data_IF_170388464021
#
_entry.id   IF_170388464021
#
_cell.length_a   1.000
_cell.length_b   1.000
_cell.length_c   1.000
_cell.angle_alpha   90.00
_cell.angle_beta   90.00
_cell.angle_gamma   90.00
#
_symmetry.space_group_name_H-M   'P 1'
#
loop_
_entity.id
_entity.type
_entity.pdbx_description
1 polymer ?
#
# COMPACT_ATOMS: atom_id res chain seq x y z
N UNK A 1 37.65 7.28 -8.26
CA UNK A 1 37.32 7.85 -6.63
C UNK A 1 38.23 9.02 -6.54
N UNK A 2 37.68 10.45 -6.81
CA UNK A 2 38.10 11.33 -7.01
C UNK A 2 38.09 11.62 -5.63
N UNK A 3 39.38 12.09 -4.53
CA UNK A 3 39.18 12.30 -3.13
C UNK A 3 38.42 13.95 -3.52
N UNK A 4 37.04 14.34 -2.79
CA UNK A 4 36.97 15.88 -2.55
C UNK A 4 38.00 16.40 -2.05
N UNK A 5 38.45 17.11 -2.73
CA UNK A 5 39.74 18.23 -2.00
C UNK A 5 39.18 18.76 -0.81
N UNK A 6 39.78 18.54 0.00
CA UNK A 6 39.25 19.70 1.11
C UNK A 6 39.10 20.82 1.25
N UNK A 7 40.14 21.71 0.19
CA UNK A 7 39.64 23.10 0.17
C UNK A 7 38.25 23.39 -0.59
N UNK A 8 37.34 22.36 -1.51
CA UNK A 8 36.38 22.25 -1.95
C UNK A 8 35.16 21.98 -0.83
N UNK A 9 35.49 21.49 0.06
CA UNK A 9 34.40 21.49 0.92
C UNK A 9 33.92 22.37 2.01
N UNK A 10 35.45 23.04 2.25
CA UNK A 10 36.03 24.24 3.25
C UNK A 10 35.67 25.34 2.08
N UNK A 11 34.83 25.85 0.93
CA UNK A 11 34.40 26.24 0.03
C UNK A 11 33.14 26.83 -0.16
N UNK A 12 32.82 25.51 -0.09
CA UNK A 12 31.10 25.08 0.04
C UNK A 12 30.80 25.35 1.42
N UNK A 13 31.24 25.04 2.44
CA UNK A 13 30.52 25.22 4.00
C UNK A 13 31.10 26.69 4.13
N UNK A 14 31.85 27.65 3.43
CA UNK A 14 31.60 28.91 3.58
C UNK A 14 30.86 29.84 2.81
N UNK A 15 29.87 28.77 2.05
CA UNK A 15 28.51 29.15 1.27
C UNK A 15 27.42 29.71 2.14
N UNK A 16 27.70 28.26 3.26
CA UNK A 16 26.08 28.23 4.15
C UNK A 16 26.38 29.12 5.37
N UNK A 17 25.50 29.57 4.92
CA UNK A 17 24.79 30.47 6.46
C UNK A 17 23.73 29.58 7.17
N UNK A 18 24.42 29.31 8.14
CA UNK A 18 22.96 28.66 9.25
C UNK A 18 22.78 29.69 10.48
N UNK A 19 21.19 30.66 9.81
CA UNK A 19 20.86 31.39 10.70
C UNK A 19 19.84 30.38 11.19
N UNK A 20 20.54 29.85 12.68
CA UNK A 20 19.22 29.44 13.63
C UNK A 20 19.94 29.75 14.49
N UNK A 21 19.13 30.27 15.93
CA UNK A 21 19.19 30.87 17.42
C UNK A 21 19.18 29.25 18.16
N UNK A 22 18.69 28.18 17.69
CA UNK A 22 18.72 26.55 18.42
C UNK A 22 19.72 26.01 16.84
N UNK A 23 20.60 25.38 18.38
CA UNK A 23 21.34 23.89 18.07
C UNK A 23 20.69 22.93 18.64
N UNK A 24 20.36 22.18 17.91
CA UNK A 24 19.56 20.65 18.14
C UNK A 24 20.55 19.93 18.26
N UNK A 25 20.65 19.17 19.60
CA UNK A 25 21.52 18.14 19.35
C UNK A 25 21.04 16.64 19.35
N UNK A 26 19.96 16.79 19.33
CA UNK A 26 19.57 14.98 19.00
C UNK A 26 18.01 15.36 17.54
N UNK A 27 19.03 14.29 16.71
CA UNK A 27 18.03 14.56 15.11
C UNK A 27 16.34 14.69 15.54
N UNK A 28 16.54 13.27 16.65
CA UNK A 28 14.43 12.64 16.78
C UNK A 28 13.82 14.26 17.39
N UNK A 29 14.75 14.75 18.27
CA UNK A 29 14.09 15.67 19.13
C UNK A 29 13.02 16.71 17.88
N UNK A 30 14.71 17.44 16.79
CA UNK A 30 15.11 18.28 15.79
C UNK A 30 13.98 17.44 14.91
N UNK A 31 13.95 16.31 14.95
CA UNK A 31 12.37 16.12 13.87
C UNK A 31 10.78 16.45 14.24
N UNK A 32 11.00 15.76 15.52
CA UNK A 32 9.19 16.35 16.31
C UNK A 32 9.12 17.86 16.32
N UNK A 33 10.14 18.66 16.77
CA UNK A 33 9.58 20.46 16.88
C UNK A 33 9.38 20.56 15.42
N UNK A 34 10.22 20.07 13.93
CA UNK A 34 9.51 20.64 12.99
C UNK A 34 8.66 19.73 12.44
N UNK A 35 7.80 18.81 12.66
CA UNK A 35 6.67 18.16 12.50
C UNK A 35 5.90 19.28 13.64
N UNK A 36 6.27 19.16 14.55
CA UNK A 36 5.35 20.02 15.10
C UNK A 36 4.37 21.14 15.32
N UNK A 37 5.54 21.91 14.21
CA UNK A 37 5.59 23.68 13.61
C UNK A 37 4.55 23.46 12.38
N UNK A 38 4.80 22.10 11.72
CA UNK A 38 4.21 22.51 10.56
C UNK A 38 2.63 22.55 10.39
N UNK A 39 1.79 22.46 11.38
CA UNK A 39 0.78 22.15 11.65
C UNK A 39 -0.51 21.30 10.82
N UNK A 40 -0.02 20.45 10.52
CA UNK A 40 -0.66 19.14 9.57
C UNK A 40 -1.33 18.43 10.03
N UNK A 41 -2.61 18.19 9.44
CA UNK A 41 -3.89 17.11 9.92
C UNK A 41 -2.82 15.77 10.24
N UNK A 42 -4.10 14.87 11.15
CA UNK A 42 -3.68 14.07 11.68
C UNK A 42 -3.79 13.12 10.66
N UNK A 43 -4.33 13.11 10.03
CA UNK A 43 -4.90 12.29 8.44
C UNK A 43 -3.34 11.97 7.71
N UNK A 44 -2.50 13.46 7.60
CA UNK A 44 -1.13 13.43 7.03
C UNK A 44 0.29 12.01 7.99
N UNK A 45 0.69 11.31 6.97
CA UNK A 45 1.94 10.60 7.63
C UNK A 45 3.24 11.58 7.53
N UNK A 46 3.17 12.13 8.86
CA UNK A 46 4.10 13.44 9.67
C UNK A 46 5.90 13.09 8.81
N UNK A 47 5.65 11.53 9.34
CA UNK A 47 7.18 11.14 8.85
C UNK A 47 7.75 10.98 7.78
N UNK A 48 6.79 10.95 6.68
CA UNK A 48 6.62 10.79 5.02
C UNK A 48 6.99 12.35 4.98
N UNK A 49 5.77 12.97 5.11
CA UNK A 49 6.14 14.84 4.94
C UNK A 49 7.23 15.23 5.15
N UNK A 50 7.88 15.00 6.61
CA UNK A 50 9.59 15.07 6.93
C UNK A 50 10.70 14.85 6.01
N UNK A 51 10.48 13.41 5.55
CA UNK A 51 11.27 13.50 4.40
C UNK A 51 11.32 13.45 3.39
N UNK A 52 10.07 13.91 2.96
CA UNK A 52 9.40 14.53 1.54
C UNK A 52 10.30 16.04 1.13
N UNK A 53 10.60 17.10 2.52
CA UNK A 53 10.65 18.34 2.73
C UNK A 53 12.10 18.37 2.43
N UNK A 54 12.88 17.13 3.63
CA UNK A 54 14.26 16.76 3.79
C UNK A 54 14.86 16.86 2.58
N UNK A 55 14.22 16.13 1.48
CA UNK A 55 14.74 16.04 0.40
C UNK A 55 14.99 16.41 -0.54
N UNK A 56 13.67 17.41 -0.45
CA UNK A 56 13.28 18.72 -1.99
C UNK A 56 14.64 20.03 -1.32
N UNK A 57 14.56 20.23 0.00
CA UNK A 57 15.79 21.19 0.58
C UNK A 57 16.86 20.76 0.34
N UNK A 58 17.34 19.28 0.58
CA UNK A 58 19.21 18.65 0.10
C UNK A 58 18.98 19.22 -1.63
N UNK A 59 18.22 18.72 -2.40
CA UNK A 59 17.81 18.65 -3.82
C UNK A 59 18.00 20.67 -3.98
N UNK A 60 17.60 21.21 -3.48
CA UNK A 60 17.43 22.80 -4.02
C UNK A 60 18.60 23.23 -3.53
N UNK A 61 19.20 23.09 -2.61
CA UNK A 61 19.83 23.84 -1.89
C UNK A 61 21.66 22.95 -2.79
N UNK A 62 21.46 21.78 -2.87
CA UNK A 62 22.66 21.38 -4.27
C UNK A 62 22.42 21.86 -5.51
N UNK A 63 21.43 22.29 -5.91
CA UNK A 63 21.43 22.20 -7.08
C UNK A 63 21.62 24.35 -7.19
N UNK A 64 21.26 25.05 -6.64
CA UNK A 64 21.71 26.56 -6.10
C UNK A 64 23.10 27.03 -5.86
N UNK A 65 23.78 25.64 -5.33
CA UNK A 65 25.19 25.70 -4.95
C UNK A 65 26.13 25.12 -6.09
N UNK A 66 25.45 24.27 -7.02
CA UNK A 66 26.18 23.72 -8.71
C UNK A 66 25.82 25.03 -9.56
N UNK A 67 24.99 25.77 -9.08
CA UNK A 67 24.91 27.06 -10.25
C UNK A 67 25.67 28.34 -9.60
N UNK A 68 26.26 28.02 -8.28
CA UNK A 68 27.34 29.45 -8.26
C UNK A 68 26.51 30.14 -6.88
N UNK A 69 25.07 30.03 -6.75
CA UNK A 69 24.25 30.69 -6.06
C UNK A 69 24.11 30.49 -4.73
N UNK A 70 23.63 31.52 -4.10
CA UNK A 70 23.62 31.38 -2.53
C UNK A 70 22.66 30.36 -2.23
N UNK A 71 22.51 29.32 -1.56
CA UNK A 71 22.01 28.56 -0.97
C UNK A 71 20.34 29.01 -0.05
N UNK A 72 19.97 30.11 0.00
CA UNK A 72 18.81 30.82 0.94
C UNK A 72 17.61 30.33 0.01
N UNK A 73 16.80 29.42 1.00
CA UNK A 73 15.39 29.26 0.86
C UNK A 73 14.68 29.91 1.87
N UNK A 74 13.11 30.63 1.53
CA UNK A 74 12.50 30.95 1.88
C UNK A 74 11.53 30.25 2.72
N UNK A 75 10.90 30.76 3.50
CA UNK A 75 9.72 30.03 4.29
C UNK A 75 8.46 29.76 3.20
N UNK A 76 8.62 30.14 2.44
CA UNK A 76 7.26 30.34 1.58
C UNK A 76 7.10 29.50 0.91
N UNK A 77 8.54 29.09 0.34
CA UNK A 77 9.04 27.63 -0.60
C UNK A 77 8.94 26.79 -0.02
N UNK A 78 9.47 26.48 1.27
CA UNK A 78 8.85 25.60 2.00
C UNK A 78 7.45 24.71 2.34
N UNK A 79 6.94 25.80 2.75
CA UNK A 79 5.18 26.07 2.81
C UNK A 79 4.38 25.58 1.35
N UNK A 80 4.84 25.97 -0.02
CA UNK A 80 4.53 25.75 -1.22
C UNK A 80 4.81 23.96 -1.43
N UNK A 81 5.94 23.77 -1.19
CA UNK A 81 6.18 22.22 -1.27
C UNK A 81 5.13 21.38 -0.21
N UNK A 82 5.04 21.90 1.15
CA UNK A 82 4.49 21.76 2.00
C UNK A 82 2.89 20.68 1.37
N UNK A 83 2.25 22.52 0.81
CA UNK A 83 0.84 22.65 0.76
C UNK A 83 0.52 21.30 -0.75
N UNK A 84 1.52 21.82 -1.52
CA UNK A 84 1.93 20.40 -2.81
C UNK A 84 1.61 19.36 -2.21
N UNK A 85 2.60 18.92 -1.29
CA UNK A 85 2.31 17.39 -0.46
C UNK A 85 1.30 17.02 -0.06
N UNK A 86 0.48 18.14 0.53
CA UNK A 86 -0.73 18.17 1.20
C UNK A 86 -2.12 17.70 0.21
N UNK A 87 -1.78 18.67 -0.74
CA UNK A 87 -2.71 18.09 -1.96
C UNK A 87 -2.81 17.51 -2.93
N UNK A 88 -1.60 16.83 -2.89
CA UNK A 88 -1.02 15.51 -3.82
C UNK A 88 -1.39 14.10 -2.77
N UNK A 89 -1.66 14.27 -1.65
CA UNK A 89 -1.89 13.33 -0.45
C UNK A 89 -3.46 13.78 -0.31
N UNK A 90 -3.86 14.57 -0.85
CA UNK A 90 -5.65 14.72 -1.01
C UNK A 90 -5.66 13.92 -1.83
N UNK A 91 -5.00 13.78 -3.36
CA UNK A 91 -5.20 13.33 -4.74
C UNK A 91 -4.62 12.44 -4.60
N UNK A 92 -5.21 11.07 -4.46
CA UNK A 92 -4.63 9.63 -4.25
C UNK A 92 -3.62 9.14 -5.25
N UNK A 93 -2.60 9.11 -4.29
CA UNK A 93 -1.10 8.72 -5.22
C UNK A 93 -0.58 7.74 -5.82
N UNK A 94 -2.10 6.91 -6.05
CA UNK A 94 -1.88 5.69 -6.98
C UNK A 94 -3.30 5.50 -7.69
N UNK A 95 -3.01 5.67 -9.27
CA UNK A 95 -4.07 5.42 -10.31
C UNK A 95 -3.81 3.65 -10.59
N UNK A 96 -5.02 2.95 -9.73
CA UNK A 96 -5.27 1.82 -10.09
C UNK A 96 -5.12 1.60 -11.48
N UNK A 97 -5.15 0.83 -12.62
CA UNK A 97 -5.03 0.18 -13.83
C UNK A 97 -6.92 -0.34 -13.88
N UNK A 98 -6.88 0.36 -15.01
CA UNK A 98 -8.32 -0.20 -15.34
C UNK A 98 -8.16 -1.16 -15.78
N UNK A 99 -9.76 -2.56 -16.04
CA UNK A 99 -9.33 -3.54 -15.46
C UNK A 99 -9.42 -4.18 -16.87
N UNK A 100 -9.80 -3.11 -18.06
CA UNK A 100 -9.60 -3.60 -19.50
C UNK A 100 -8.30 -3.28 -19.74
N UNK A 101 -7.08 -2.19 -19.18
CA UNK A 101 -5.86 -2.02 -19.57
C UNK A 101 -4.76 -2.96 -19.03
N UNK A 102 -4.60 -4.24 -18.29
CA UNK A 102 -3.82 -5.15 -17.38
C UNK A 102 -3.68 -6.18 -18.38
N UNK A 103 -2.77 -6.21 -18.80
CA UNK A 103 -2.13 -7.70 -19.65
C UNK A 103 -2.09 -8.69 -18.64
N UNK A 104 -3.87 -9.05 -18.95
CA UNK A 104 -3.93 -10.50 -18.53
C UNK A 104 -3.67 -11.80 -19.37
N UNK A 105 -3.00 -12.86 -19.00
CA UNK A 105 -2.87 -14.00 -19.79
C UNK A 105 -4.21 -14.84 -19.96
N UNK A 106 -4.12 -15.60 -20.89
CA UNK A 106 -5.08 -16.83 -21.30
C UNK A 106 -5.00 -17.48 -19.96
N UNK A 107 -6.12 -18.07 -19.50
CA UNK A 107 -6.67 -18.90 -18.26
C UNK A 107 -6.70 -20.45 -19.03
N UNK A 108 -5.47 -21.28 -17.88
CA UNK A 108 -5.08 -22.41 -18.23
C UNK A 108 -5.63 -23.34 -17.15
N UNK A 109 -5.66 -24.74 -17.61
CA UNK A 109 -5.58 -25.92 -16.60
C UNK A 109 -5.09 -25.58 -15.68
N UNK A 110 -3.88 -24.86 -15.23
CA UNK A 110 -3.07 -24.82 -14.27
C UNK A 110 -3.29 -23.47 -13.41
N UNK A 111 -4.18 -22.80 -14.20
CA UNK A 111 -4.65 -21.83 -12.60
C UNK A 111 -5.86 -22.25 -11.80
N UNK A 112 -6.61 -23.59 -12.29
CA UNK A 112 -7.75 -24.27 -11.44
C UNK A 112 -6.84 -25.48 -10.48
N UNK A 113 -5.45 -25.15 -10.43
CA UNK A 113 -4.99 -25.95 -9.51
C UNK A 113 -4.30 -25.20 -8.26
N UNK A 114 -4.43 -23.88 -8.40
CA UNK A 114 -3.88 -23.10 -7.21
C UNK A 114 -4.70 -22.82 -5.56
N UNK A 115 -4.26 -23.21 -4.80
CA UNK A 115 -4.89 -22.86 -3.43
C UNK A 115 -6.23 -22.13 -3.54
N UNK A 116 -6.19 -20.98 -3.69
CA UNK A 116 -7.22 -20.21 -3.22
C UNK A 116 -9.07 -21.01 -4.42
N UNK A 117 -8.27 -21.55 -5.89
CA UNK A 117 -9.45 -22.42 -6.20
C UNK A 117 -9.73 -23.14 -5.65
N UNK A 118 -8.85 -24.45 -5.28
CA UNK A 118 -9.20 -25.96 -4.41
C UNK A 118 -10.17 -25.43 -3.62
N UNK A 119 -9.56 -24.23 -2.68
CA UNK A 119 -10.45 -23.80 -1.75
C UNK A 119 -11.78 -23.14 -1.93
N UNK A 120 -12.37 -22.45 -3.47
CA UNK A 120 -13.69 -22.54 -4.07
C UNK A 120 -14.20 -23.87 -4.83
N UNK A 121 -13.33 -24.92 -4.85
CA UNK A 121 -14.17 -26.42 -4.69
C UNK A 121 -14.49 -27.12 -3.79
N UNK A 122 -14.08 -26.82 -2.28
CA UNK A 122 -14.56 -27.22 -1.15
C UNK A 122 -15.86 -26.30 -0.84
N UNK A 123 -16.01 -25.79 -1.23
CA UNK A 123 -17.23 -25.06 -1.13
C UNK A 123 -18.33 -24.63 -1.87
N UNK A 124 -18.12 -25.31 -3.27
CA UNK A 124 -18.76 -26.07 -4.42
C UNK A 124 -19.61 -24.76 -4.87
N UNK A 125 -17.95 -23.95 -5.65
CA UNK A 125 -18.27 -22.63 -6.37
C UNK A 125 -18.68 -23.38 -7.69
N UNK A 126 -19.46 -22.26 -7.86
CA UNK A 126 -19.76 -22.77 -9.71
C UNK A 126 -18.42 -22.17 -10.45
N UNK A 127 -18.31 -22.87 -11.77
CA UNK A 127 -17.35 -22.32 -12.42
C UNK A 127 -16.82 -21.29 -12.82
N UNK A 128 -18.07 -20.66 -12.87
CA UNK A 128 -18.22 -19.02 -13.60
C UNK A 128 -17.48 -18.39 -12.37
N UNK A 129 -17.77 -18.51 -10.97
CA UNK A 129 -17.07 -17.74 -9.70
C UNK A 129 -15.45 -18.69 -9.87
N UNK A 130 -15.42 -19.84 -10.26
CA UNK A 130 -13.72 -19.75 -10.51
C UNK A 130 -13.03 -18.93 -11.52
N UNK A 131 -13.55 -19.11 -12.07
CA UNK A 131 -13.08 -18.02 -13.45
C UNK A 131 -13.04 -16.69 -13.45
N UNK A 132 -14.21 -16.09 -12.63
CA UNK A 132 -13.89 -14.94 -12.64
C UNK A 132 -13.11 -14.96 -11.32
N UNK A 133 -12.95 -15.75 -10.09
CA UNK A 133 -12.05 -15.53 -9.73
C UNK A 133 -10.11 -15.48 -9.70
N UNK A 134 -10.29 -16.23 -10.82
CA UNK A 134 -9.05 -16.29 -11.55
C UNK A 134 -8.57 -15.38 -12.06
N UNK A 135 -9.39 -14.47 -13.21
CA UNK A 135 -9.23 -13.33 -13.58
C UNK A 135 -8.73 -12.13 -12.47
N UNK A 136 -9.50 -12.16 -11.07
CA UNK A 136 -9.55 -10.93 -10.48
C UNK A 136 -8.04 -11.74 -9.79
N UNK A 137 -7.96 -12.46 -9.45
CA UNK A 137 -6.39 -13.11 -8.93
C UNK A 137 -4.92 -12.44 -9.76
N UNK A 138 -5.25 -12.79 -11.32
CA UNK A 138 -4.19 -12.23 -12.15
C UNK A 138 -4.31 -10.83 -11.64
N UNK A 139 -5.18 -10.27 -12.29
CA UNK A 139 -5.38 -8.96 -12.14
C UNK A 139 -4.73 -8.35 -10.87
N UNK A 140 -5.33 -8.34 -9.70
CA UNK A 140 -4.71 -8.29 -8.21
C UNK A 140 -3.03 -8.57 -8.14
N UNK A 141 -2.61 -9.45 -8.75
CA UNK A 141 -1.39 -9.75 -8.74
C UNK A 141 -0.51 -8.84 -9.88
N UNK A 142 -1.00 -8.79 -11.14
CA UNK A 142 -0.47 -7.95 -11.65
C UNK A 142 0.01 -6.34 -11.01
N UNK A 143 -1.13 -5.77 -10.56
CA UNK A 143 -1.69 -4.57 -10.24
C UNK A 143 -0.35 -4.45 -8.56
N UNK A 144 -0.47 -5.21 -7.66
CA UNK A 144 1.02 -5.80 -7.08
C UNK A 144 1.88 -5.47 -7.32
N UNK A 145 2.14 -6.01 -8.40
CA UNK A 145 3.71 -6.28 -9.33
C UNK A 145 4.25 -4.85 -9.65
N UNK A 146 2.89 -4.22 -10.48
CA UNK A 146 2.95 -2.92 -10.40
C UNK A 146 3.46 -1.89 -9.76
N UNK A 147 2.92 -1.76 -8.58
CA UNK A 147 3.20 -0.90 -7.40
C UNK A 147 4.49 -1.21 -6.97
N UNK A 148 4.77 -2.27 -6.58
CA UNK A 148 6.16 -2.72 -6.16
C UNK A 148 7.79 -2.50 -7.04
N UNK A 149 7.17 -2.04 -8.66
CA UNK A 149 8.04 -1.78 -9.54
C UNK A 149 8.42 -0.79 -9.58
N UNK A 150 7.29 -0.09 -9.72
CA UNK A 150 6.91 1.94 -10.41
C UNK A 150 7.25 2.75 -8.56
N UNK A 151 6.69 2.16 -7.46
CA UNK A 151 6.93 2.20 -5.85
C UNK A 151 5.65 3.47 -6.03
N UNK A 152 4.54 2.81 -6.49
CA UNK A 152 3.24 3.62 -6.52
C UNK A 152 2.87 3.42 -5.37
N UNK A 153 2.97 2.64 -4.72
CA UNK A 153 3.00 2.26 -3.05
C UNK A 153 4.62 2.21 -2.32
N UNK A 154 4.70 3.61 -1.57
CA UNK A 154 5.84 3.66 -1.22
C UNK A 154 6.40 3.01 -0.27
N UNK A 155 5.61 2.22 0.13
CA UNK A 155 6.19 1.25 1.66
C UNK A 155 5.28 0.31 1.20
N UNK A 156 6.07 -0.87 1.84
CA UNK A 156 5.40 -2.32 1.62
C UNK A 156 4.05 -2.77 2.62
N UNK A 157 4.62 -1.67 3.85
CA UNK A 157 3.36 -1.94 5.20
C UNK A 157 2.15 -0.98 4.85
N UNK A 158 2.20 -0.85 3.80
CA UNK A 158 0.29 -0.06 3.45
C UNK A 158 -0.11 -1.63 2.32
N UNK A 159 0.61 -2.35 1.93
CA UNK A 159 -0.01 -3.33 1.55
C UNK A 159 -0.38 -4.37 2.55
N UNK A 160 0.52 -4.52 3.51
CA UNK A 160 0.40 -5.15 4.58
C UNK A 160 -0.70 -4.87 5.65
N UNK A 161 -0.66 -3.88 5.60
CA UNK A 161 -2.60 -3.11 6.25
C UNK A 161 -3.45 -3.51 5.63
N UNK A 162 -2.73 -3.24 4.68
CA UNK A 162 -4.45 -3.37 3.73
C UNK A 162 -4.96 -5.13 3.66
N UNK A 163 -3.89 -6.17 3.55
CA UNK A 163 -4.12 -7.77 3.49
C UNK A 163 -4.75 -8.24 5.26
N UNK A 164 -4.60 -6.74 6.25
CA UNK A 164 -5.01 -7.61 7.58
C UNK A 164 -6.17 -6.94 7.53
N UNK A 165 -6.37 -5.59 6.49
CA UNK A 165 -7.94 -5.27 7.01
C UNK A 165 -8.97 -6.50 6.48
N UNK A 166 -8.47 -7.18 5.30
CA UNK A 166 -9.34 -7.70 4.54
C UNK A 166 -9.37 -9.13 5.26
N UNK A 167 -8.39 -9.49 5.91
CA UNK A 167 -8.45 -10.69 6.98
C UNK A 167 -8.85 -10.38 8.06
N UNK A 168 -8.90 -9.24 8.55
CA UNK A 168 -9.96 -8.73 9.70
C UNK A 168 -11.69 -8.89 9.29
N UNK A 169 -12.15 -8.62 8.20
CA UNK A 169 -13.13 -8.45 7.63
C UNK A 169 -13.58 -10.27 7.58
N UNK A 170 -12.73 -10.93 6.86
CA UNK A 170 -13.14 -12.24 6.45
C UNK A 170 -13.31 -12.63 7.90
N UNK A 171 -12.32 -12.44 8.80
CA UNK A 171 -12.46 -13.33 10.34
C UNK A 171 -13.94 -13.00 10.89
N UNK A 172 -14.46 -11.84 10.57
CA UNK A 172 -15.52 -11.15 10.95
C UNK A 172 -16.70 -12.27 10.33
N UNK A 173 -16.73 -11.91 9.20
CA UNK A 173 -18.24 -12.57 8.31
C UNK A 173 -17.69 -13.97 8.69
N UNK A 174 -16.71 -14.43 8.76
CA UNK A 174 -16.66 -16.19 9.03
C UNK A 174 -17.30 -16.51 10.34
N UNK A 175 -17.00 -15.91 11.63
CA UNK A 175 -17.54 -15.62 12.92
C UNK A 175 -19.40 -15.38 12.62
N UNK A 176 -19.56 -14.46 12.17
CA UNK A 176 -21.10 -14.62 12.09
C UNK A 176 -21.38 -15.34 11.15
N UNK A 177 -21.37 -16.09 10.11
CA UNK A 177 -22.11 -16.85 9.67
C UNK A 177 -21.89 -18.32 10.09
N UNK A 178 -20.89 -18.83 10.55
CA UNK A 178 -20.48 -19.66 11.85
C UNK A 178 -21.50 -20.07 12.64
N UNK A 179 -21.72 -18.94 13.20
CA UNK A 179 -22.46 -18.68 14.56
C UNK A 179 -24.44 -18.47 13.90
N UNK A 180 -24.54 -17.78 13.07
CA UNK A 180 -25.88 -17.63 12.71
C UNK A 180 -26.40 -18.59 11.55
N UNK A 181 -25.52 -19.33 11.20
CA UNK A 181 -26.01 -20.75 10.19
C UNK A 181 -25.21 -21.48 10.32
N UNK A 182 -25.21 -22.06 11.72
CA UNK A 182 -24.27 -23.28 12.11
C UNK A 182 -25.48 -24.56 11.78
N UNK A 183 -26.45 -24.55 11.60
CA UNK A 183 -27.33 -25.72 11.01
C UNK A 183 -27.52 -26.15 9.61
N UNK A 184 -26.74 -25.07 8.70
CA UNK A 184 -26.19 -25.52 7.31
C UNK A 184 -24.82 -26.13 7.40
N UNK A 185 -24.92 -27.19 6.41
CA UNK A 185 -23.83 -27.69 5.59
C UNK A 185 -22.50 -26.83 5.46
N UNK A 186 -21.39 -27.56 6.04
CA UNK A 186 -20.17 -26.72 5.84
C UNK A 186 -19.90 -25.72 4.62
N UNK A 187 -20.10 -26.44 3.43
CA UNK A 187 -20.05 -25.75 2.38
C UNK A 187 -20.47 -24.58 2.21
N UNK A 188 -21.68 -24.94 2.37
CA UNK A 188 -22.51 -23.65 2.47
C UNK A 188 -22.98 -22.56 3.27
N UNK A 189 -21.73 -22.52 4.32
CA UNK A 189 -21.53 -21.47 4.88
C UNK A 189 -20.28 -20.87 4.64
N UNK A 190 -19.51 -22.06 3.79
CA UNK A 190 -18.22 -20.82 3.28
C UNK A 190 -19.06 -20.00 2.24
N UNK A 191 -19.91 -20.97 1.41
CA UNK A 191 -20.17 -20.42 0.22
C UNK A 191 -20.74 -18.51 0.43
N UNK A 192 -21.56 -18.86 1.82
CA UNK A 192 -22.34 -17.69 2.28
C UNK A 192 -20.50 -16.65 3.00
N UNK A 193 -19.73 -16.99 3.30
CA UNK A 193 -18.70 -15.86 3.62
C UNK A 193 -17.79 -15.43 3.03
N UNK A 194 -17.78 -16.69 1.92
CA UNK A 194 -17.07 -15.96 0.36
C UNK A 194 -17.94 -14.71 -0.52
N UNK A 195 -19.13 -14.99 -0.43
CA UNK A 195 -20.18 -14.30 -0.75
C UNK A 195 -20.45 -12.88 -0.64
N UNK A 196 -20.33 -13.15 1.06
CA UNK A 196 -20.20 -11.69 2.11
C UNK A 196 -19.23 -10.82 1.88
N UNK A 197 -17.74 -11.53 1.97
CA UNK A 197 -16.50 -10.65 1.69
C UNK A 197 -16.53 -10.25 0.38
N UNK A 198 -16.93 -11.08 -1.01
CA UNK A 198 -16.89 -10.39 -2.22
C UNK A 198 -17.93 -9.35 -2.58
N UNK A 199 -18.97 -9.14 -1.87
CA UNK A 199 -19.69 -8.07 -1.77
C UNK A 199 -19.52 -7.11 -1.13
N UNK A 200 -18.29 -6.90 -0.42
CA UNK A 200 -17.88 -5.70 0.53
C UNK A 200 -16.53 -5.66 -0.14
N UNK A 201 -16.74 -4.03 -0.99
CA UNK A 201 -15.22 -3.57 -1.91
C UNK A 201 -14.63 -2.17 -0.75
N UNK A 202 -15.58 -1.68 -0.32
CA UNK A 202 -14.94 -0.47 0.59
C UNK A 202 -13.74 -0.35 1.80
N UNK A 203 -12.63 -0.45 1.11
CA UNK A 203 -11.17 -0.87 1.42
C UNK A 203 -10.35 0.25 0.91
N UNK A 204 -9.30 0.13 1.79
CA UNK A 204 -8.50 1.09 1.79
C UNK A 204 -6.96 0.96 1.62
N UNK A 205 -6.05 1.65 0.86
CA UNK A 205 -5.00 1.04 0.58
C UNK A 205 -4.11 3.00 1.01
N UNK A 206 -3.17 2.57 2.11
CA UNK A 206 -2.41 3.75 2.07
C UNK A 206 -3.42 5.04 2.75
N UNK A 207 -4.45 4.95 3.38
CA UNK A 207 -5.65 5.83 3.53
C UNK A 207 -6.55 6.40 2.80
N UNK A 208 -6.07 5.63 1.19
CA UNK A 208 -7.37 5.79 0.14
C UNK A 208 -8.11 4.86 -0.37
N UNK A 209 -9.40 5.16 -0.25
CA UNK A 209 -10.47 4.07 -0.88
C UNK A 209 -9.58 3.46 -2.53
N UNK A 210 -10.19 2.33 -2.01
CA UNK A 210 -9.86 1.34 -3.52
C UNK A 210 -10.80 1.59 -4.57
N UNK A 211 -10.40 1.76 -5.71
CA UNK A 211 -11.54 2.11 -6.75
C UNK A 211 -11.34 0.62 -7.79
N UNK A 212 -10.86 0.55 -7.92
CA UNK A 212 -11.01 -1.28 -8.80
C UNK A 212 -11.34 -2.36 -8.20
N UNK A 213 -12.39 -2.84 -8.31
CA UNK A 213 -13.10 -4.01 -7.32
C UNK A 213 -11.58 -5.56 -6.96
N UNK A 214 -11.20 -5.25 -8.59
CA UNK A 214 -10.82 -6.62 -8.68
C UNK A 214 -9.69 -6.04 -7.29
N UNK A 215 -8.93 -5.30 -6.79
CA UNK A 215 -8.11 -5.29 -5.89
C UNK A 215 -8.44 -5.50 -4.77
N UNK A 216 -9.39 -5.54 -3.93
CA UNK A 216 -10.43 -6.60 -3.04
C UNK A 216 -10.68 -7.92 -3.40
N UNK A 217 -11.45 -7.91 -4.38
CA UNK A 217 -11.25 -9.51 -4.35
C UNK A 217 -10.32 -10.21 -5.26
N UNK A 218 -9.57 -10.32 -5.34
CA UNK A 218 -8.02 -10.35 -5.94
C UNK A 218 -7.21 -10.73 -4.75
N UNK A 219 -7.30 -9.57 -4.06
CA UNK A 219 -6.76 -9.23 -2.59
C UNK A 219 -7.34 -11.00 -1.79
N UNK A 220 -8.39 -10.66 -1.44
CA UNK A 220 -8.91 -12.38 -1.29
C UNK A 220 -8.41 -13.23 -1.08
N UNK A 221 -8.46 -13.79 -2.60
CA UNK A 221 -7.55 -14.81 -4.14
C UNK A 221 -6.19 -14.97 -3.01
N UNK A 222 -5.72 -13.48 -3.13
CA UNK A 222 -4.16 -13.96 -2.74
C UNK A 222 -4.01 -14.60 -1.41
N UNK A 223 -4.76 -14.13 -0.37
CA UNK A 223 -4.58 -14.09 0.70
C UNK A 223 -4.96 -15.45 0.93
N UNK A 224 -6.43 -16.12 0.25
CA UNK A 224 -6.25 -17.56 0.28
C UNK A 224 -5.74 -18.62 -0.09
N UNK A 225 -5.25 -17.96 -1.34
CA UNK A 225 -3.72 -18.87 -2.26
C UNK A 225 -2.80 -19.07 -1.13
N UNK A 226 -2.50 -18.05 -0.42
CA UNK A 226 -1.22 -17.98 0.56
C UNK A 226 -1.47 -18.58 2.01
N UNK A 227 -2.58 -19.09 1.76
CA UNK A 227 -3.51 -20.18 3.13
C UNK A 227 -3.20 -19.50 4.62
N UNK A 228 -3.67 -17.68 4.16
CA UNK A 228 -3.81 -16.76 5.10
C UNK A 228 -5.52 -16.62 5.79
N UNK A 229 -6.26 -17.05 4.77
CA UNK A 229 -7.69 -17.27 5.14
C UNK A 229 -8.20 -18.53 4.31
N UNK A 230 -9.44 -18.62 5.17
CA UNK A 230 -10.05 -19.82 3.44
C UNK A 230 -11.60 -20.01 3.86
N UNK A 231 -12.33 -20.30 3.14
CA UNK A 231 -13.48 -20.00 2.77
C UNK A 231 -14.84 -21.17 4.17
N UNK A 232 -13.80 -22.68 3.56
CA UNK A 232 -14.77 -23.40 4.61
C UNK A 232 -14.19 -23.69 5.69
N UNK A 233 -15.39 -24.10 6.88
CA UNK A 233 -14.81 -23.68 8.39
C UNK A 233 -13.47 -24.46 8.68
N UNK A 234 -13.55 -25.81 8.52
CA UNK A 234 -12.60 -26.81 8.07
C UNK A 234 -11.44 -27.04 6.75
N UNK A 235 -11.34 -25.60 5.75
CA UNK A 235 -10.45 -25.12 5.21
C UNK A 235 -8.56 -26.06 5.59
N UNK A 236 -8.58 -26.28 6.95
CA UNK A 236 -6.69 -26.42 6.83
C UNK A 236 -6.71 -28.12 6.34
N UNK A 237 -7.80 -28.13 7.44
CA UNK A 237 -8.05 -29.88 7.42
C UNK A 237 -8.08 -30.49 5.87
N UNK A 238 -9.46 -29.75 5.06
CA UNK A 238 -9.76 -30.19 3.69
C UNK A 238 -8.65 -29.90 2.85
N UNK A 239 -7.69 -29.26 2.92
CA UNK A 239 -6.30 -29.10 1.79
C UNK A 239 -5.66 -29.76 1.76
N UNK A 240 -5.54 -30.56 3.18
CA UNK A 240 -4.13 -31.73 3.47
C UNK A 240 -4.19 -32.85 3.09
N UNK A 241 -5.81 -33.33 2.55
CA UNK A 241 -6.39 -34.39 2.30
C UNK A 241 -6.08 -34.45 0.36
N UNK A 242 -6.03 -33.86 -0.08
CA UNK A 242 -5.66 -33.36 -1.50
C UNK A 242 -4.70 -33.21 -2.02
#
# INVERSE_FOLDING_TARGET
MSSCDEKCIKRVLSLVMINSDSLYTDHEEFKEHVISNLRVSETIIKNELYRHLLGWLVDETCEKWRQKSEGIIYSAEVLTIKDNYIANFNNKPFIEQAANLLPLREVTSSDYNENFVKQLNLIEASDEQKFNAILDFQKASLERDRWARSGTIPFRSHIDSFDDDLRSHWDTVSQIENIQNHSLEEKNRGKLVYLKCQSNTDFKIANYKVEQKYTVLGGFQILSNQLRIGWHPNWKEKLKDE
#
